data_IF_450594561010
#
_entry.id   IF_450594561010
#
_cell.length_a   1.000
_cell.length_b   1.000
_cell.length_c   1.000
_cell.angle_alpha   90.00
_cell.angle_beta   90.00
_cell.angle_gamma   90.00
#
_symmetry.space_group_name_H-M   'P 1'
#
loop_
_entity.id
_entity.type
_entity.pdbx_description
1 polymer ?
#
# COMPACT_ATOMS: atom_id res chain seq x y z
N UNK A 1 9.90 18.28 -24.21
CA UNK A 1 10.22 18.13 -22.83
C UNK A 1 10.99 19.64 -22.70
N UNK A 2 10.87 20.41 -21.66
CA UNK A 2 11.83 21.53 -21.48
C UNK A 2 12.79 20.80 -20.55
N UNK A 3 13.75 21.65 -20.43
CA UNK A 3 15.08 21.42 -19.61
C UNK A 3 14.95 21.21 -18.27
N UNK A 4 13.65 22.28 -17.88
CA UNK A 4 13.28 22.07 -16.18
C UNK A 4 12.22 20.98 -15.74
N UNK A 5 11.65 20.63 -17.03
CA UNK A 5 11.05 19.47 -16.96
C UNK A 5 11.63 18.30 -16.44
N UNK A 6 12.71 17.93 -17.00
CA UNK A 6 14.26 17.20 -16.86
C UNK A 6 14.81 16.94 -15.19
N UNK A 7 14.92 18.43 -15.12
CA UNK A 7 15.74 18.82 -13.68
C UNK A 7 14.40 18.43 -12.52
N UNK A 8 13.02 18.25 -12.64
CA UNK A 8 12.25 18.37 -11.95
C UNK A 8 11.81 17.02 -11.72
N UNK A 9 12.16 15.96 -12.59
CA UNK A 9 12.09 14.78 -12.59
C UNK A 9 13.10 13.42 -12.11
N UNK A 10 14.51 14.21 -12.40
CA UNK A 10 16.04 13.63 -12.01
C UNK A 10 16.19 14.12 -10.67
N UNK A 11 15.72 15.68 -9.93
CA UNK A 11 15.27 15.85 -8.83
C UNK A 11 14.44 14.87 -8.09
N UNK A 12 12.87 14.64 -8.32
CA UNK A 12 12.04 14.11 -7.65
C UNK A 12 12.62 12.38 -7.24
N UNK A 13 13.12 11.31 -8.42
CA UNK A 13 13.84 10.49 -8.58
C UNK A 13 15.14 10.39 -7.43
N UNK A 14 15.77 11.10 -7.37
CA UNK A 14 16.82 11.13 -6.36
C UNK A 14 16.75 11.60 -5.22
N UNK A 15 15.50 12.63 -4.69
CA UNK A 15 14.73 12.63 -3.65
C UNK A 15 14.55 11.26 -2.88
N UNK A 16 13.20 10.85 -3.81
CA UNK A 16 12.89 9.21 -3.12
C UNK A 16 14.13 8.68 -3.10
N UNK A 17 14.76 8.52 -4.09
CA UNK A 17 16.47 7.74 -3.40
C UNK A 17 16.86 7.60 -2.59
N UNK A 18 17.39 9.04 -2.36
CA UNK A 18 18.11 9.04 -1.21
C UNK A 18 17.43 9.65 0.41
N UNK A 19 15.97 9.79 0.19
CA UNK A 19 15.08 9.27 1.26
C UNK A 19 15.15 7.98 1.90
N UNK A 20 14.89 6.95 0.82
CA UNK A 20 14.96 5.96 1.12
C UNK A 20 15.52 5.09 1.74
N UNK A 21 16.89 5.29 0.87
CA UNK A 21 18.15 4.86 1.20
C UNK A 21 18.58 6.01 3.09
N UNK A 22 18.33 6.36 3.40
CA UNK A 22 18.85 7.60 4.77
C UNK A 22 17.21 6.78 5.34
N UNK A 23 16.31 6.55 5.49
CA UNK A 23 15.49 5.94 6.39
C UNK A 23 15.78 3.92 6.59
N UNK A 24 16.01 3.38 5.72
CA UNK A 24 16.59 2.48 5.57
C UNK A 24 17.96 1.63 6.11
N UNK A 25 18.93 3.14 6.41
CA UNK A 25 19.77 2.55 7.48
C UNK A 25 19.22 2.61 8.91
N UNK A 26 18.29 2.90 9.50
CA UNK A 26 17.88 2.67 10.73
C UNK A 26 17.07 1.45 11.27
N UNK A 27 16.76 0.83 10.22
CA UNK A 27 16.35 -0.57 10.93
C UNK A 27 16.97 -1.59 11.00
N UNK A 28 17.77 -2.30 11.85
CA UNK A 28 19.01 -3.71 11.96
C UNK A 28 17.58 -5.11 12.17
N UNK A 29 16.90 -4.85 12.41
CA UNK A 29 16.24 -5.85 12.82
C UNK A 29 14.96 -6.41 12.03
N UNK A 30 14.88 -7.43 11.97
CA UNK A 30 13.43 -7.51 10.77
C UNK A 30 11.96 -7.28 11.15
N UNK A 31 11.97 -7.19 12.39
CA UNK A 31 10.74 -6.43 12.84
C UNK A 31 10.68 -4.90 12.76
N UNK A 32 11.73 -4.49 13.12
CA UNK A 32 12.04 -3.06 13.01
C UNK A 32 11.65 -2.84 10.93
N UNK A 33 12.23 -3.40 10.58
CA UNK A 33 12.02 -3.28 8.91
C UNK A 33 10.51 -3.97 8.33
N UNK A 34 9.95 -4.73 8.57
CA UNK A 34 8.65 -5.07 8.12
C UNK A 34 7.63 -4.47 9.10
N UNK A 35 7.78 -4.50 10.09
CA UNK A 35 6.79 -4.24 11.09
C UNK A 35 6.49 -2.47 11.72
N UNK A 36 7.70 -2.22 11.52
CA UNK A 36 8.12 -0.86 12.18
C UNK A 36 7.81 -0.53 13.64
N UNK A 37 8.34 -1.77 14.09
CA UNK A 37 8.10 -2.22 15.89
C UNK A 37 6.70 -1.81 16.19
N UNK A 38 5.85 -2.06 15.17
CA UNK A 38 3.90 -1.91 15.15
C UNK A 38 3.79 -0.51 16.21
N UNK A 39 5.03 0.88 16.20
CA UNK A 39 4.31 1.84 16.73
C UNK A 39 4.43 3.00 15.50
N UNK A 40 4.08 2.59 14.42
CA UNK A 40 3.51 3.37 13.17
C UNK A 40 1.74 3.67 13.52
N UNK A 41 1.70 5.27 13.38
CA UNK A 41 0.56 5.93 13.83
C UNK A 41 -0.45 5.49 12.20
N UNK A 42 -1.65 5.42 13.32
CA UNK A 42 -2.92 5.08 11.87
C UNK A 42 -3.70 6.02 10.61
N UNK A 43 -2.76 7.30 11.41
CA UNK A 43 -2.98 7.89 9.57
C UNK A 43 -1.36 7.91 8.94
N UNK A 44 -0.60 7.37 9.24
CA UNK A 44 0.67 6.97 8.16
C UNK A 44 0.61 5.86 7.27
N UNK A 45 -0.41 4.17 8.66
CA UNK A 45 -0.64 3.62 7.54
C UNK A 45 -1.92 3.73 6.88
N UNK A 46 -2.76 4.87 7.01
CA UNK A 46 -3.46 5.24 5.83
C UNK A 46 -3.53 5.58 4.39
N UNK A 47 -2.39 6.81 5.13
CA UNK A 47 -1.78 6.92 3.66
C UNK A 47 -0.66 6.07 3.15
N UNK A 48 -0.15 5.16 3.46
CA UNK A 48 0.55 4.50 2.94
C UNK A 48 -0.49 3.16 2.12
N UNK A 49 -1.18 3.24 3.11
CA UNK A 49 -2.53 1.94 2.36
C UNK A 49 -2.71 3.10 0.82
N UNK A 50 -3.61 3.65 1.06
CA UNK A 50 -3.80 4.66 -0.56
C UNK A 50 -2.46 5.06 -1.37
N UNK A 51 -1.65 5.00 -0.96
CA UNK A 51 -0.24 5.50 -2.15
C UNK A 51 -0.24 4.10 -2.72
N UNK A 52 0.00 2.53 -1.96
CA UNK A 52 0.10 1.39 -2.67
C UNK A 52 -1.03 1.05 -3.43
N UNK A 53 -2.46 1.55 -3.38
CA UNK A 53 -3.13 1.26 -4.33
C UNK A 53 -3.15 2.17 -5.53
N UNK A 54 -1.97 3.31 -5.70
CA UNK A 54 -2.26 4.41 -6.41
C UNK A 54 -1.08 3.81 -7.48
N UNK A 55 -1.39 3.36 -8.19
CA UNK A 55 -0.89 3.31 -9.74
C UNK A 55 -0.70 3.78 -10.86
N UNK A 56 0.09 4.03 -11.76
CA UNK A 56 0.31 4.20 -12.73
C UNK A 56 -0.89 3.72 -14.01
N UNK A 57 -0.93 2.60 -13.91
CA UNK A 57 -2.03 2.08 -14.32
C UNK A 57 -3.86 2.91 -13.90
N UNK A 58 -3.53 2.76 -13.20
CA UNK A 58 -5.20 3.38 -12.57
C UNK A 58 -5.30 4.95 -12.81
N UNK A 59 -4.00 5.81 -13.16
CA UNK A 59 -3.74 7.32 -13.30
C UNK A 59 -4.53 7.34 -15.02
N UNK A 60 -3.76 6.66 -15.77
CA UNK A 60 -3.68 6.36 -17.10
C UNK A 60 -5.18 5.86 -17.89
N UNK A 61 -5.68 4.84 -17.25
CA UNK A 61 -6.90 4.07 -17.22
C UNK A 61 -8.04 4.68 -17.01
N UNK A 62 -8.28 5.38 -15.84
CA UNK A 62 -9.34 5.93 -14.96
C UNK A 62 -10.10 6.78 -16.33
N UNK A 63 -9.25 7.87 -16.53
CA UNK A 63 -9.66 9.15 -17.30
C UNK A 63 -10.24 8.31 -19.25
N UNK A 64 -9.60 7.94 -19.31
CA UNK A 64 -9.09 6.62 -20.44
C UNK A 64 -11.29 6.58 -20.68
N UNK A 65 -11.33 5.19 -19.71
CA UNK A 65 -12.26 4.61 -19.26
C UNK A 65 -13.64 5.98 -19.14
N UNK A 66 -13.43 6.40 -18.81
CA UNK A 66 -14.12 8.10 -18.57
C UNK A 66 -14.50 8.51 -19.98
N UNK A 67 -13.56 8.86 -20.50
CA UNK A 67 -13.69 9.33 -21.67
C UNK A 67 -14.38 8.78 -22.99
N UNK A 68 -14.08 7.04 -22.99
CA UNK A 68 -15.36 5.95 -23.59
C UNK A 68 -16.70 5.46 -23.21
N UNK A 69 -16.43 5.37 -22.07
CA UNK A 69 -17.70 4.76 -21.32
C UNK A 69 -18.37 5.36 -20.03
N UNK A 70 -17.87 6.71 -19.68
CA UNK A 70 -18.54 7.89 -18.68
C UNK A 70 -17.90 7.36 -17.19
N UNK A 71 -18.87 7.82 -16.37
CA UNK A 71 -17.94 7.90 -14.67
C UNK A 71 -18.84 7.04 -14.19
N UNK A 72 -19.51 5.46 -14.87
CA UNK A 72 -19.86 4.58 -14.52
C UNK A 72 -19.02 3.65 -13.23
N UNK A 73 -17.70 3.34 -13.78
CA UNK A 73 -16.35 3.08 -12.71
C UNK A 73 -16.65 3.55 -11.36
N UNK A 74 -17.19 4.94 -11.13
CA UNK A 74 -17.42 5.34 -10.11
C UNK A 74 -18.22 4.51 -9.24
N UNK A 75 -19.58 3.99 -9.42
CA UNK A 75 -20.05 3.20 -8.58
C UNK A 75 -19.22 1.61 -8.18
N UNK A 76 -18.16 1.80 -8.75
CA UNK A 76 -17.82 0.32 -7.99
C UNK A 76 -16.52 1.10 -7.28
N UNK A 77 -16.19 2.26 -7.45
CA UNK A 77 -15.20 2.61 -5.93
C UNK A 77 -15.71 2.93 -5.21
N UNK A 78 -17.58 3.49 -4.55
CA UNK A 78 -18.27 3.61 -3.86
C UNK A 78 -18.01 2.32 -2.93
N UNK A 79 -18.28 1.10 -3.19
CA UNK A 79 -17.61 -0.10 -2.86
C UNK A 79 -16.35 -0.39 -2.21
N UNK A 80 -15.78 0.00 -2.85
CA UNK A 80 -14.51 0.23 -1.81
C UNK A 80 -14.66 0.33 -0.24
N UNK A 81 -14.50 1.71 -0.13
CA UNK A 81 -15.03 2.23 1.45
C UNK A 81 -15.89 1.18 2.27
N UNK A 82 -16.53 0.60 1.98
CA UNK A 82 -17.77 -0.20 2.76
C UNK A 82 -17.11 -1.39 3.07
N UNK A 83 -16.18 -1.97 1.45
CA UNK A 83 -15.39 -2.80 2.09
C UNK A 83 -14.58 -2.83 3.23
N UNK A 84 -13.46 -1.65 3.26
CA UNK A 84 -12.31 -1.31 3.69
C UNK A 84 -13.17 -1.08 5.31
N UNK A 85 -13.83 -0.57 5.67
CA UNK A 85 -14.61 -0.68 6.95
C UNK A 85 -14.64 -2.38 7.47
N UNK A 86 -15.31 -2.75 6.81
CA UNK A 86 -15.96 -4.26 7.22
C UNK A 86 -14.56 -5.26 7.68
N UNK A 87 -13.20 -4.80 6.78
CA UNK A 87 -11.88 -5.29 6.92
C UNK A 87 -11.40 -4.86 8.21
N UNK A 88 -11.48 -3.43 8.25
CA UNK A 88 -10.72 -2.84 9.55
C UNK A 88 -11.50 -3.26 10.64
N UNK A 89 -12.56 -4.03 10.80
CA UNK A 89 -13.26 -4.33 11.99
C UNK A 89 -13.46 -5.83 11.90
N UNK A 90 -13.14 -6.25 11.10
CA UNK A 90 -12.83 -7.62 11.25
C UNK A 90 -11.49 -8.73 10.92
N UNK A 91 -10.69 -8.47 9.95
CA UNK A 91 -9.40 -8.63 9.41
C UNK A 91 -8.55 -7.88 10.09
N UNK A 92 -8.59 -6.56 10.13
CA UNK A 92 -7.53 -5.93 11.24
C UNK A 92 -6.86 -6.45 12.79
N UNK A 93 -7.97 -6.65 13.23
CA UNK A 93 -7.71 -7.27 14.52
C UNK A 93 -7.70 -8.71 15.03
N UNK A 94 -7.92 -9.85 14.08
CA UNK A 94 -7.64 -11.11 13.62
C UNK A 94 -6.16 -10.71 13.32
N UNK A 95 -5.40 -10.26 13.09
CA UNK A 95 -4.10 -10.43 12.08
C UNK A 95 -3.28 -9.60 13.12
N UNK A 96 -3.83 -8.62 13.93
CA UNK A 96 -3.07 -7.86 15.23
C UNK A 96 -2.82 -8.83 16.55
N UNK A 97 -4.60 -9.39 16.97
CA UNK A 97 -3.93 -10.51 17.78
C UNK A 97 -2.99 -12.05 17.32
N UNK A 98 -2.84 -12.54 16.36
CA UNK A 98 -2.25 -13.45 15.98
C UNK A 98 -0.45 -12.96 15.78
N UNK A 99 -0.31 -11.88 16.08
CA UNK A 99 0.84 -11.57 15.60
C UNK A 99 1.87 -11.58 14.45
N UNK A 100 0.63 -12.15 13.13
CA UNK A 100 1.33 -12.38 12.37
C UNK A 100 2.27 -11.25 10.89
N UNK A 101 3.28 -11.24 10.78
CA UNK A 101 3.37 -10.64 9.77
C UNK A 101 3.25 -11.02 8.44
N UNK A 102 2.85 -11.80 7.61
CA UNK A 102 2.21 -11.97 6.11
C UNK A 102 0.90 -12.71 6.51
N UNK A 103 -0.05 -12.60 5.07
CA UNK A 103 -1.15 -12.68 5.58
C UNK A 103 -0.98 -14.12 5.26
N UNK A 104 0.12 -14.95 4.57
CA UNK A 104 0.14 -16.28 4.29
C UNK A 104 0.57 -17.18 5.67
N UNK A 105 1.08 -16.73 6.55
CA UNK A 105 1.74 -16.91 8.13
C UNK A 105 -0.02 -16.99 8.55
N UNK A 106 -1.20 -16.48 8.76
CA UNK A 106 -2.35 -16.42 8.59
C UNK A 106 -2.85 -17.83 7.99
N UNK A 107 -2.95 -18.05 6.68
CA UNK A 107 -3.56 -19.02 6.25
C UNK A 107 -2.49 -20.44 6.66
N UNK A 108 -1.14 -20.72 6.75
CA UNK A 108 -0.76 -21.82 7.16
C UNK A 108 -1.04 -21.77 8.59
N UNK A 109 -1.33 -21.28 9.91
CA UNK A 109 -1.58 -21.24 10.94
C UNK A 109 -3.46 -21.42 11.20
N UNK A 110 -3.71 -21.72 10.12
CA UNK A 110 -5.51 -21.54 9.94
C UNK A 110 -5.64 -23.00 9.63
N UNK A 111 -4.59 -23.50 8.35
CA UNK A 111 -5.42 -24.85 6.85
C UNK A 111 -4.16 -25.33 7.48
N UNK A 112 -3.03 -25.65 7.00
CA UNK A 112 -1.60 -26.25 7.05
C UNK A 112 -0.65 -25.57 6.37
N UNK A 113 0.76 -26.02 6.26
CA UNK A 113 1.65 -25.01 5.89
C UNK A 113 1.90 -25.77 4.42
N UNK A 114 1.38 -26.28 4.13
CA UNK A 114 1.19 -26.97 2.36
C UNK A 114 0.43 -25.21 1.54
N UNK A 115 -0.06 -24.79 2.40
CA UNK A 115 -1.16 -23.55 1.74
C UNK A 115 -0.02 -22.27 1.78
N UNK A 116 1.44 -22.41 1.75
CA UNK A 116 2.43 -21.32 1.74
C UNK A 116 3.33 -21.12 0.08
N UNK A 117 2.37 -21.74 -0.66
CA UNK A 117 2.83 -21.92 -1.88
C UNK A 117 2.84 -20.13 -2.40
#
# INVERSE_FOLDING_TARGET
>A
MSGLDFAVLVAALLGMVTWGVWQGRKDRTVDGYLVSGRRMPWWAVGVSVMATQASAITFLSTPGQAYTDGMRFVQFYLGLPLAMIVLSISAVPLYHRLRVVTAYEFLSNRFDAKTRS
#
